data_IF_392046404358
#
_entry.id   IF_392046404358
#
_cell.length_a   1.000
_cell.length_b   1.000
_cell.length_c   1.000
_cell.angle_alpha   90.00
_cell.angle_beta   90.00
_cell.angle_gamma   90.00
#
_symmetry.space_group_name_H-M   'P 1'
#
loop_
_entity.id
_entity.type
_entity.pdbx_description
1 polymer ?
#
# COMPACT_ATOMS: atom_id res chain seq x y z
N UNK A 1 14.63 -19.53 -14.31
CA UNK A 1 13.42 -19.09 -14.36
C UNK A 1 13.25 -18.85 -15.85
N UNK A 2 11.82 -19.23 -16.02
CA UNK A 2 11.03 -19.13 -17.39
C UNK A 2 10.13 -18.06 -17.66
N UNK A 3 9.83 -17.95 -18.71
CA UNK A 3 8.62 -17.10 -19.30
C UNK A 3 7.17 -17.34 -18.80
N UNK A 4 6.70 -18.32 -18.78
CA UNK A 4 5.47 -18.57 -17.90
C UNK A 4 5.80 -18.41 -16.54
N UNK A 5 7.10 -18.12 -15.54
CA UNK A 5 6.86 -17.52 -14.18
C UNK A 5 6.95 -15.73 -14.26
N UNK A 6 6.56 -15.12 -15.18
CA UNK A 6 6.43 -13.92 -15.25
C UNK A 6 4.95 -13.63 -14.92
N UNK A 7 4.90 -12.42 -14.11
CA UNK A 7 3.56 -11.73 -13.87
C UNK A 7 3.15 -11.33 -14.00
N UNK A 8 2.39 -11.21 -14.74
CA UNK A 8 1.12 -10.15 -15.72
C UNK A 8 0.21 -9.70 -15.09
N UNK A 9 -0.06 -7.99 -14.14
CA UNK A 9 -0.77 -7.61 -13.40
C UNK A 9 -2.23 -7.40 -14.10
N UNK A 10 -2.36 -7.60 -15.28
CA UNK A 10 -3.42 -7.39 -16.05
C UNK A 10 -3.91 -8.66 -16.43
N UNK A 11 -3.24 -9.60 -16.43
CA UNK A 11 -3.95 -11.02 -16.41
C UNK A 11 -4.28 -12.03 -15.43
N UNK A 12 -3.49 -11.51 -14.41
CA UNK A 12 -3.39 -12.74 -13.11
C UNK A 12 -4.78 -12.11 -12.19
N UNK A 13 -5.57 -13.23 -12.05
CA UNK A 13 -6.73 -13.09 -10.85
C UNK A 13 -6.12 -13.47 -9.49
N UNK A 14 -5.58 -12.72 -8.67
CA UNK A 14 -5.64 -12.68 -7.24
C UNK A 14 -6.34 -12.41 -6.67
N UNK A 15 -6.88 -13.54 -5.26
CA UNK A 15 -8.43 -13.29 -4.30
C UNK A 15 -7.88 -12.13 -3.44
N UNK A 16 -8.58 -11.40 -2.88
CA UNK A 16 -8.46 -10.21 -2.32
C UNK A 16 -8.39 -10.66 -0.88
N UNK A 17 -7.27 -10.24 0.14
CA UNK A 17 -7.33 -10.18 1.36
C UNK A 17 -7.56 -8.93 1.94
N UNK A 18 -9.17 -9.39 2.72
CA UNK A 18 -9.46 -8.00 3.50
C UNK A 18 -9.28 -7.85 4.63
N UNK A 19 -8.70 -7.09 5.14
CA UNK A 19 -8.35 -6.41 6.62
C UNK A 19 -9.11 -5.26 6.99
N UNK A 20 -9.09 -4.63 8.54
CA UNK A 20 -9.15 -3.26 8.72
C UNK A 20 -7.54 -3.29 9.98
N UNK A 21 -7.31 -1.85 9.85
CA UNK A 21 -6.71 -1.76 10.55
C UNK A 21 -6.68 -2.27 12.34
N UNK A 22 -5.93 -2.31 12.90
CA UNK A 22 -6.13 -2.93 14.80
C UNK A 22 -6.68 -1.46 14.79
N UNK A 23 -7.92 -1.91 15.80
CA UNK A 23 -8.72 -0.84 16.34
C UNK A 23 -7.86 0.45 17.05
N UNK A 24 -7.35 0.53 17.63
CA UNK A 24 -6.33 1.46 18.45
C UNK A 24 -5.26 2.32 17.65
N UNK A 25 -5.29 2.08 16.48
CA UNK A 25 -4.78 2.54 15.32
C UNK A 25 -5.72 3.16 14.01
N UNK A 26 -6.55 3.15 14.68
CA UNK A 26 -7.65 3.91 13.50
C UNK A 26 -8.03 5.56 14.07
N UNK A 27 -7.71 6.55 13.54
CA UNK A 27 -8.15 7.88 13.93
C UNK A 27 -9.36 8.34 13.59
N UNK A 28 -9.79 7.83 12.19
CA UNK A 28 -11.26 8.20 11.85
C UNK A 28 -11.98 7.09 10.79
N UNK A 29 -12.83 7.23 10.98
CA UNK A 29 -13.86 6.39 9.72
C UNK A 29 -13.77 4.67 9.99
N UNK A 30 -14.12 3.99 8.78
CA UNK A 30 -13.80 2.58 8.60
C UNK A 30 -12.99 2.50 7.79
N UNK A 31 -11.43 2.21 7.58
CA UNK A 31 -10.43 2.53 6.94
C UNK A 31 -10.87 0.64 6.28
N UNK A 32 -11.35 0.01 5.55
CA UNK A 32 -11.37 -1.85 5.00
C UNK A 32 -10.45 -1.36 3.95
N UNK A 33 -9.63 -2.33 4.10
CA UNK A 33 -8.23 -2.34 3.37
C UNK A 33 -8.28 -3.70 2.28
N UNK A 34 -8.17 -3.37 1.41
CA UNK A 34 -7.98 -5.02 0.26
C UNK A 34 -6.87 -4.98 0.18
N UNK A 35 -5.78 -6.50 0.09
CA UNK A 35 -4.70 -6.41 -1.04
C UNK A 35 -4.65 -7.58 -1.47
N UNK A 36 -4.39 -7.55 -3.29
CA UNK A 36 -3.95 -8.56 -3.86
C UNK A 36 -2.69 -8.67 -4.36
N UNK A 37 -2.03 -9.74 -3.54
CA UNK A 37 -0.86 -10.03 -3.66
C UNK A 37 -0.54 -10.65 -4.83
N UNK A 38 -0.04 -10.38 -5.88
CA UNK A 38 0.01 -10.90 -7.08
C UNK A 38 1.40 -11.69 -7.35
N UNK A 39 2.91 -10.95 -6.39
CA UNK A 39 4.25 -12.25 -6.48
C UNK A 39 4.78 -11.79 -4.80
N UNK A 40 5.50 -13.12 -4.41
CA UNK A 40 6.17 -12.79 -3.08
C UNK A 40 7.28 -13.22 -3.81
N UNK A 41 8.88 -13.28 -3.43
CA UNK A 41 10.22 -13.58 -3.96
C UNK A 41 10.29 -14.78 -2.48
N UNK A 42 10.66 -15.89 -3.32
CA UNK A 42 10.84 -17.06 -2.40
C UNK A 42 12.16 -17.13 -1.15
N UNK A 43 12.36 -15.77 -0.97
CA UNK A 43 13.04 -15.00 0.13
C UNK A 43 12.15 -14.19 0.79
N UNK A 44 10.82 -14.62 0.96
CA UNK A 44 10.17 -13.66 1.53
C UNK A 44 10.18 -12.26 1.42
N UNK A 45 11.46 -11.68 0.91
CA UNK A 45 11.61 -9.71 1.35
C UNK A 45 11.39 -8.82 0.22
N UNK A 46 10.70 -9.47 -1.08
CA UNK A 46 9.93 -8.72 -2.22
C UNK A 46 8.64 -9.32 -2.28
N UNK A 47 7.54 -8.54 -2.86
CA UNK A 47 6.09 -8.67 -2.93
C UNK A 47 5.58 -7.30 -3.72
N UNK A 48 5.12 -7.55 -4.38
CA UNK A 48 4.21 -6.62 -5.61
C UNK A 48 2.86 -7.01 -6.00
N UNK A 49 2.10 -5.79 -6.19
CA UNK A 49 0.25 -6.35 -5.87
C UNK A 49 -0.49 -4.89 -6.15
N UNK A 50 -1.42 -5.46 -6.19
CA UNK A 50 -2.61 -4.03 -5.67
C UNK A 50 -3.13 -3.77 -4.30
N UNK A 51 -3.05 -2.42 -3.90
CA UNK A 51 -3.86 -2.15 -2.12
C UNK A 51 -5.09 -1.28 -3.16
N UNK A 52 -6.16 -1.72 -2.12
CA UNK A 52 -7.10 -1.05 -1.87
C UNK A 52 -7.17 0.05 -0.84
N UNK A 53 -7.99 0.71 -0.48
CA UNK A 53 -8.14 1.06 0.92
C UNK A 53 -9.36 1.94 0.75
N UNK A 54 -10.96 1.89 1.75
CA UNK A 54 -11.51 2.87 1.64
C UNK A 54 -11.50 4.56 2.79
N UNK A 55 -12.13 5.38 2.77
CA UNK A 55 -12.59 6.42 3.38
C UNK A 55 -12.12 6.34 4.96
N UNK A 56 -10.87 6.67 5.62
CA UNK A 56 -10.50 6.55 7.09
C UNK A 56 -9.27 6.92 7.05
N UNK A 57 -8.59 7.43 8.35
CA UNK A 57 -7.58 7.27 8.33
C UNK A 57 -7.22 6.46 9.36
N UNK A 58 -5.40 6.10 9.73
CA UNK A 58 -4.60 5.56 10.98
C UNK A 58 -3.20 5.54 10.57
N UNK A 59 -2.82 5.13 12.22
CA UNK A 59 -1.72 5.25 12.10
C UNK A 59 -0.52 4.05 11.13
N UNK A 60 0.68 4.29 10.63
CA UNK A 60 1.33 4.05 9.68
C UNK A 60 3.26 3.45 10.35
N UNK A 61 3.37 2.60 10.06
CA UNK A 61 5.00 2.32 10.67
C UNK A 61 5.57 1.72 9.38
N UNK A 62 6.25 2.09 8.45
CA UNK A 62 6.89 0.74 7.53
C UNK A 62 8.45 0.60 8.04
N UNK A 63 8.21 -0.87 8.11
CA UNK A 63 9.26 -1.93 8.46
C UNK A 63 10.36 -2.17 6.90
N UNK A 64 9.53 -1.75 5.74
CA UNK A 64 9.76 -2.47 4.45
C UNK A 64 10.44 -0.93 3.29
N UNK A 65 10.91 -0.92 2.15
CA UNK A 65 10.69 0.61 1.66
C UNK A 65 9.47 0.06 0.59
N UNK A 66 8.55 0.80 0.10
CA UNK A 66 7.57 0.21 -0.68
C UNK A 66 7.22 1.13 -2.03
N UNK A 67 7.84 0.76 -2.91
CA UNK A 67 7.16 1.86 -4.53
C UNK A 67 5.47 1.20 -4.05
N UNK A 68 5.63 3.09 -5.03
CA UNK A 68 3.76 3.36 -4.92
C UNK A 68 3.33 3.85 -6.28
N UNK A 69 2.57 3.04 -7.21
CA UNK A 69 1.88 4.19 -8.54
C UNK A 69 0.30 4.42 -7.65
N UNK A 70 -0.01 5.50 -7.36
CA UNK A 70 -1.48 5.50 -7.50
C UNK A 70 -2.10 5.51 -8.84
N UNK A 71 -3.06 4.85 -8.71
CA UNK A 71 -4.06 4.38 -10.05
C UNK A 71 -5.35 5.78 -9.63
N UNK A 72 -6.12 4.84 -8.41
CA UNK A 72 -6.96 6.04 -8.68
C UNK A 72 -7.16 6.45 -6.83
N UNK A 73 -8.11 7.38 -6.77
CA UNK A 73 -8.57 8.05 -5.78
C UNK A 73 -7.14 9.13 -5.05
N UNK A 74 -7.67 8.92 -3.92
CA UNK A 74 -6.61 10.16 -3.27
C UNK A 74 -6.61 10.20 -1.89
N UNK A 75 -5.54 9.66 -1.23
CA UNK A 75 -4.68 9.97 -0.01
C UNK A 75 -4.18 11.21 0.26
N UNK A 76 -3.77 11.08 1.70
CA UNK A 76 -2.73 11.78 2.43
C UNK A 76 -1.64 11.31 2.90
N UNK A 77 -0.43 11.44 2.84
CA UNK A 77 0.69 10.64 4.07
C UNK A 77 1.32 11.85 4.67
N UNK A 78 1.14 11.73 6.02
CA UNK A 78 1.50 12.65 6.77
C UNK A 78 2.40 12.28 7.68
N UNK A 79 3.73 12.57 8.07
CA UNK A 79 4.82 11.92 9.11
C UNK A 79 4.49 12.88 10.36
N UNK A 80 5.43 12.25 11.18
CA UNK A 80 5.21 12.26 12.67
C UNK A 80 5.79 14.05 13.06
N UNK A 81 6.28 14.77 12.15
CA UNK A 81 6.27 16.15 12.39
C UNK A 81 5.53 16.86 11.83
N UNK A 82 4.33 16.74 11.21
CA UNK A 82 3.03 16.99 10.37
C UNK A 82 3.11 17.79 9.13
N UNK A 83 4.05 17.14 8.62
CA UNK A 83 4.11 17.61 6.88
C UNK A 83 3.27 16.38 6.55
N UNK A 84 3.27 16.99 5.45
CA UNK A 84 2.11 16.58 4.53
C UNK A 84 2.25 16.27 2.82
N UNK A 85 2.06 14.81 2.22
CA UNK A 85 2.16 14.83 0.97
C UNK A 85 0.67 14.06 0.32
N UNK A 86 -0.33 15.00 -0.48
CA UNK A 86 -1.15 14.71 -1.31
C UNK A 86 -0.69 13.52 -2.18
N UNK A 87 -1.51 12.62 -1.98
CA UNK A 87 -1.31 11.36 -3.27
C UNK A 87 -2.66 11.34 -4.28
N UNK A 88 -2.44 11.28 -5.43
CA UNK A 88 -3.26 10.97 -6.28
C UNK A 88 -3.35 10.27 -7.61
N UNK A 89 -3.87 9.63 -8.19
CA UNK A 89 -3.88 9.10 -9.84
C UNK A 89 -2.64 9.46 -10.28
N UNK A 90 -1.80 8.79 -10.99
CA UNK A 90 -0.62 9.22 -11.63
C UNK A 90 0.42 9.53 -10.72
N UNK A 91 0.47 9.57 -9.15
CA UNK A 91 1.53 10.06 -8.16
C UNK A 91 2.36 8.80 -8.17
N UNK A 92 3.75 8.65 -8.44
CA UNK A 92 4.88 7.37 -8.62
C UNK A 92 6.00 7.96 -7.23
N UNK A 93 6.07 7.39 -6.20
CA UNK A 93 6.92 7.69 -5.53
C UNK A 93 7.03 6.30 -4.48
N UNK A 94 8.21 6.32 -3.39
CA UNK A 94 8.86 5.00 -2.52
C UNK A 94 8.75 5.82 -0.94
N UNK A 95 8.04 5.12 -0.16
CA UNK A 95 7.98 5.34 1.36
C UNK A 95 9.13 4.75 1.63
N UNK A 96 10.17 5.30 2.03
CA UNK A 96 11.73 4.67 2.82
C UNK A 96 10.84 3.59 4.14
N UNK A 97 11.31 2.44 4.61
CA UNK A 97 11.67 1.93 5.70
C UNK A 97 11.66 3.00 6.32
N UNK A 98 11.28 2.87 7.92
CA UNK A 98 11.61 3.70 9.09
C UNK A 98 10.32 4.86 9.27
N UNK A 99 9.35 4.97 7.75
CA UNK A 99 8.44 5.73 7.48
C UNK A 99 7.55 5.96 9.26
N UNK A 100 7.24 6.81 9.59
CA UNK A 100 6.48 6.48 10.61
C UNK A 100 4.91 7.96 10.49
N UNK A 101 3.90 7.74 10.47
CA UNK A 101 3.04 8.64 10.69
C UNK A 101 1.58 8.32 10.48
N UNK A 102 0.83 8.82 9.53
CA UNK A 102 -0.41 8.31 9.31
C UNK A 102 -0.89 8.20 7.72
N UNK A 103 -1.87 7.35 7.54
CA UNK A 103 -2.29 7.34 6.08
C UNK A 103 -3.95 7.93 6.09
N UNK A 104 -4.24 8.87 5.21
CA UNK A 104 -5.32 8.94 5.16
C UNK A 104 -6.13 8.91 3.84
N UNK A 105 -7.14 7.86 3.80
CA UNK A 105 -8.00 7.63 2.39
C UNK A 105 -8.83 9.25 2.42
N UNK A 106 -9.00 10.03 1.49
CA UNK A 106 -10.06 10.91 1.41
C UNK A 106 -10.99 10.70 0.25
N UNK A 107 -10.87 9.59 -0.88
CA UNK A 107 -11.46 9.39 -1.73
C UNK A 107 -11.03 7.97 -1.90
N UNK A 108 -12.00 6.77 -2.40
CA UNK A 108 -11.10 5.76 -2.24
C UNK A 108 -10.36 5.18 -3.06
N UNK A 109 -9.07 4.34 -2.36
CA UNK A 109 -8.08 4.77 -3.07
C UNK A 109 -7.74 3.46 -3.47
N UNK A 110 -6.72 3.37 -4.87
CA UNK A 110 -6.11 2.32 -5.19
C UNK A 110 -4.52 2.50 -6.05
N UNK A 111 -3.97 1.70 -5.51
CA UNK A 111 -2.53 1.74 -6.00
C UNK A 111 -1.96 0.18 -6.31
N UNK A 112 -0.53 0.36 -7.15
CA UNK A 112 0.40 -0.35 -7.39
C UNK A 112 1.40 -0.53 -6.02
N UNK A 113 1.41 -1.73 -5.19
CA UNK A 113 3.12 -1.74 -4.52
C UNK A 113 4.03 -2.57 -5.55
N UNK A 114 4.82 -1.96 -4.77
CA UNK A 114 6.01 -3.01 -5.12
C UNK A 114 7.13 -2.69 -3.22
N UNK A 115 7.19 -3.91 -2.30
CA UNK A 115 7.52 -3.51 -1.07
C UNK A 115 9.38 -3.99 -1.46
N UNK A 116 10.18 -3.81 -0.53
CA UNK A 116 11.51 -4.51 -0.49
C UNK A 116 11.32 -4.25 1.45
N UNK A 117 11.26 -5.82 2.30
CA UNK A 117 11.58 -5.61 3.48
C UNK A 117 13.05 -6.32 3.51
N UNK A 118 13.64 -5.46 4.48
CA UNK A 118 15.24 -6.15 4.44
C UNK A 118 15.59 -7.08 5.82
N UNK A 119 16.20 -7.66 5.67
CA UNK A 119 16.62 -8.69 7.19
C UNK A 119 18.16 -8.04 7.91
#
# INVERSE_FOLDING_TARGET
MNIQQIVDFAQILTEAERYRPAAEKILKGDPEQAVYNHYSSPCGQFAAGVWEGEVGQWTVNYTEHEYCEIVQGVSVLRDEQGEAKTLRAGDRFVIPAGFKGTWEVLEPCRKIYVMFEPK
#
